data_IF_921041113250
#
_entry.id   IF_921041113250
#
_cell.length_a   1.000
_cell.length_b   1.000
_cell.length_c   1.000
_cell.angle_alpha   90.00
_cell.angle_beta   90.00
_cell.angle_gamma   90.00
#
_symmetry.space_group_name_H-M   'P 1'
#
loop_
_entity.id
_entity.type
_entity.pdbx_description
1 polymer ?
#
# COMPACT_ATOMS: atom_id res chain seq x y z
N UNK A 1 -26.02 -15.77 -1.19
CA UNK A 1 -24.48 -16.71 -0.49
C UNK A 1 -24.41 -18.13 -0.99
N UNK A 2 -25.30 -19.07 -1.41
CA UNK A 2 -25.16 -20.28 -1.35
C UNK A 2 -24.18 -20.32 -2.64
N UNK A 3 -24.72 -19.73 -3.93
CA UNK A 3 -23.84 -19.89 -5.54
C UNK A 3 -22.58 -19.59 -5.23
N UNK A 4 -21.96 -18.39 -3.89
CA UNK A 4 -20.60 -18.46 -4.15
C UNK A 4 -19.58 -19.21 -3.20
N UNK A 5 -20.13 -20.20 -2.87
CA UNK A 5 -18.90 -20.97 -1.68
C UNK A 5 -17.78 -21.55 -2.41
N UNK A 6 -17.61 -21.94 -3.74
CA UNK A 6 -16.33 -22.25 -4.26
C UNK A 6 -15.50 -21.14 -4.45
N UNK A 7 -15.72 -19.70 -4.66
CA UNK A 7 -15.37 -18.61 -4.16
C UNK A 7 -14.40 -17.79 -3.35
N UNK A 8 -15.30 -18.42 -2.39
CA UNK A 8 -15.21 -18.28 -1.27
C UNK A 8 -14.01 -18.88 -0.30
N UNK A 9 -14.00 -20.14 -0.95
CA UNK A 9 -12.49 -21.25 -0.14
C UNK A 9 -11.76 -20.93 -0.90
N UNK A 10 -11.55 -19.92 -2.17
CA UNK A 10 -10.69 -20.10 -3.41
C UNK A 10 -10.22 -18.43 -2.83
N UNK A 11 -10.41 -17.60 -2.42
CA UNK A 11 -10.25 -16.27 -1.79
C UNK A 11 -9.67 -16.81 -0.43
N UNK A 12 -9.95 -18.13 0.04
CA UNK A 12 -9.48 -17.59 1.69
C UNK A 12 -7.85 -18.40 1.91
N UNK A 13 -8.24 -19.16 1.10
CA UNK A 13 -6.79 -20.28 0.42
C UNK A 13 -5.70 -19.07 0.12
N UNK A 14 -6.36 -18.51 -1.34
CA UNK A 14 -5.15 -17.52 -1.70
C UNK A 14 -4.75 -16.62 -0.46
N UNK A 15 -5.77 -15.61 0.11
CA UNK A 15 -5.07 -15.05 1.52
C UNK A 15 -4.08 -15.96 2.17
N UNK A 16 -4.32 -17.07 2.47
CA UNK A 16 -3.54 -17.83 3.45
C UNK A 16 -2.52 -18.14 2.67
N UNK A 17 -1.93 -18.72 1.57
CA UNK A 17 -0.92 -18.40 0.92
C UNK A 17 -0.37 -17.24 1.33
N UNK A 18 -0.73 -16.23 0.41
CA UNK A 18 0.11 -14.93 0.37
C UNK A 18 0.31 -14.18 1.63
N UNK A 19 -0.38 -14.59 2.75
CA UNK A 19 0.12 -14.58 4.29
C UNK A 19 1.40 -14.74 4.90
N UNK A 20 1.62 -16.75 4.24
CA UNK A 20 2.24 -17.52 4.51
C UNK A 20 3.67 -16.92 3.53
N UNK A 21 3.84 -16.27 2.42
CA UNK A 21 5.03 -15.79 1.57
C UNK A 21 5.47 -14.40 2.23
N UNK A 22 4.47 -13.64 2.39
CA UNK A 22 4.90 -12.31 2.97
C UNK A 22 5.08 -11.97 4.07
N UNK A 23 4.52 -12.74 5.29
CA UNK A 23 4.81 -12.16 6.89
C UNK A 23 3.48 -11.19 7.13
N UNK A 24 2.45 -10.98 6.18
CA UNK A 24 1.17 -10.44 6.35
C UNK A 24 0.43 -10.97 7.21
N UNK A 25 -0.23 -9.93 8.67
CA UNK A 25 -1.11 -11.01 9.24
C UNK A 25 -2.79 -11.41 8.28
N UNK A 26 -2.90 -10.58 7.34
CA UNK A 26 -3.92 -10.10 6.53
C UNK A 26 -3.88 -9.76 4.83
N UNK A 27 -4.89 -9.96 3.67
CA UNK A 27 -4.34 -9.56 2.68
C UNK A 27 -5.62 -9.36 2.03
N UNK A 28 -6.13 -8.36 1.03
CA UNK A 28 -7.29 -7.94 0.38
C UNK A 28 -7.36 -8.10 -1.11
N UNK A 29 -7.71 -8.69 -1.44
CA UNK A 29 -7.82 -9.49 -2.03
C UNK A 29 -8.65 -8.32 -4.08
N UNK A 30 -9.02 -6.95 -3.24
CA UNK A 30 -10.17 -5.89 -3.85
C UNK A 30 -9.24 -5.22 -4.97
N UNK A 31 -8.14 -4.83 -4.70
CA UNK A 31 -7.42 -4.20 -6.02
C UNK A 31 -7.03 -4.75 -6.96
N UNK A 32 -7.30 -4.42 -8.02
CA UNK A 32 -7.62 -5.46 -9.35
C UNK A 32 -6.52 -4.59 -10.43
N UNK A 33 -5.07 -4.15 -10.01
CA UNK A 33 -4.01 -3.28 -10.37
C UNK A 33 -3.11 -2.97 -9.19
N UNK A 34 -1.76 -3.13 -9.85
CA UNK A 34 -0.58 -2.30 -8.91
C UNK A 34 -0.99 -1.26 -8.43
N UNK A 35 -1.29 -0.14 -9.23
CA UNK A 35 -1.39 1.02 -8.53
C UNK A 35 -2.49 1.66 -7.85
N UNK A 36 -3.54 0.46 -7.83
CA UNK A 36 -4.35 0.35 -6.87
C UNK A 36 -4.16 -0.37 -5.55
N UNK A 37 -3.38 -1.13 -5.71
CA UNK A 37 -2.83 -1.51 -4.56
C UNK A 37 -2.37 -0.68 -3.62
N UNK A 38 -0.91 0.26 -4.33
CA UNK A 38 -0.81 1.22 -3.94
C UNK A 38 -1.38 2.18 -2.83
N UNK A 39 -2.73 2.72 -4.06
CA UNK A 39 -3.86 3.18 -3.67
C UNK A 39 -3.93 2.85 -2.22
N UNK A 40 -5.17 1.56 -2.01
CA UNK A 40 -5.57 1.30 -1.20
C UNK A 40 -4.80 1.02 0.34
N UNK A 41 -3.74 0.77 0.03
CA UNK A 41 -2.46 0.89 0.99
C UNK A 41 -1.80 2.03 1.79
N UNK A 42 -2.47 3.39 1.06
CA UNK A 42 -1.86 4.64 1.55
C UNK A 42 -3.26 4.91 2.49
N UNK A 43 -4.56 4.76 2.05
CA UNK A 43 -5.63 5.12 2.47
C UNK A 43 -5.97 4.11 3.58
N UNK A 44 -5.46 2.98 3.90
CA UNK A 44 -5.57 2.31 4.95
C UNK A 44 -4.74 2.64 6.14
N UNK A 45 -3.09 3.02 5.65
CA UNK A 45 -2.05 3.97 6.42
C UNK A 45 -2.96 5.08 7.01
N UNK A 46 -3.43 6.03 5.83
CA UNK A 46 -4.47 7.09 6.86
C UNK A 46 -5.55 7.02 7.36
N UNK A 47 -5.98 5.89 6.98
CA UNK A 47 -7.41 5.65 7.76
C UNK A 47 -7.08 5.14 9.65
N UNK A 48 -5.66 4.73 9.45
CA UNK A 48 -5.05 4.00 10.42
C UNK A 48 -4.23 5.48 11.69
N UNK A 49 -4.03 6.24 11.05
CA UNK A 49 -3.47 7.57 11.35
C UNK A 49 -4.62 8.81 11.82
N UNK A 50 -5.76 8.39 11.21
CA UNK A 50 -7.25 9.27 11.60
C UNK A 50 -7.63 8.56 12.87
N UNK A 51 -7.88 7.58 13.12
CA UNK A 51 -8.33 6.70 14.23
C UNK A 51 -8.06 6.54 15.52
N UNK A 52 -6.58 7.26 14.84
CA UNK A 52 -5.52 7.38 16.25
C UNK A 52 -5.41 8.86 16.40
N UNK A 53 -6.43 9.82 16.37
CA UNK A 53 -5.79 11.19 16.24
C UNK A 53 -5.34 11.73 15.59
N UNK A 54 -4.51 11.19 14.86
CA UNK A 54 -3.04 11.59 14.12
C UNK A 54 -3.20 12.17 12.59
N UNK A 55 -4.21 13.26 12.36
CA UNK A 55 -4.51 13.92 11.05
C UNK A 55 -3.51 14.52 10.33
N UNK A 56 -2.84 14.78 11.07
CA UNK A 56 -1.09 15.77 10.71
C UNK A 56 -0.21 14.75 9.78
N UNK A 57 -0.38 13.77 10.12
CA UNK A 57 0.57 12.81 9.49
C UNK A 57 0.37 12.32 8.05
N UNK A 58 0.24 13.16 7.24
CA UNK A 58 -0.10 13.37 5.75
C UNK A 58 1.28 13.43 4.90
N UNK A 59 2.66 13.30 5.20
CA UNK A 59 3.32 13.23 4.43
C UNK A 59 4.12 11.51 4.01
N UNK A 60 3.87 11.75 2.74
CA UNK A 60 4.34 10.73 2.16
C UNK A 60 5.95 10.83 1.40
N UNK A 61 7.10 9.95 2.47
CA UNK A 61 8.65 10.11 1.45
C UNK A 61 8.57 9.07 0.88
N UNK A 62 9.00 9.42 -1.04
CA UNK A 62 8.75 9.01 -1.87
C UNK A 62 10.58 9.05 -2.22
N UNK A 63 11.36 7.78 -2.48
CA UNK A 63 12.48 7.81 -3.25
C UNK A 63 12.54 8.47 -4.58
N UNK A 64 13.12 9.63 -4.88
CA UNK A 64 13.25 9.72 -6.98
C UNK A 64 13.19 8.50 -7.53
N UNK A 65 13.61 7.35 -7.05
CA UNK A 65 14.14 6.12 -7.95
C UNK A 65 12.81 5.27 -8.25
N UNK A 66 11.53 6.14 -7.24
CA UNK A 66 10.64 4.76 -7.10
C UNK A 66 9.77 5.10 -8.40
N UNK A 67 9.02 4.07 -8.69
CA UNK A 67 8.36 3.74 -9.93
C UNK A 67 6.61 4.76 -10.00
N UNK A 68 6.70 5.34 -11.14
CA UNK A 68 6.00 6.69 -11.32
C UNK A 68 4.31 7.05 -10.64
N UNK A 69 3.96 5.23 -10.27
CA UNK A 69 2.44 5.43 -9.73
C UNK A 69 2.66 5.76 -8.33
N UNK A 70 4.04 5.62 -7.66
CA UNK A 70 4.11 6.02 -6.50
C UNK A 70 3.74 7.49 -6.05
N UNK A 71 4.17 8.27 -6.72
CA UNK A 71 3.70 9.75 -6.29
C UNK A 71 2.43 9.71 -6.98
N UNK A 72 1.75 9.70 -7.91
CA UNK A 72 0.11 9.36 -8.25
C UNK A 72 -0.49 8.88 -7.25
N UNK A 73 -0.19 7.68 -6.71
CA UNK A 73 -1.11 7.19 -5.59
C UNK A 73 -1.02 7.71 -4.41
N UNK A 74 0.05 8.19 -4.36
CA UNK A 74 0.10 9.16 -2.95
C UNK A 74 -0.68 10.78 -2.66
N UNK A 75 -0.41 11.53 -4.16
CA UNK A 75 -1.48 12.44 -4.43
C UNK A 75 -2.61 12.13 -4.43
N UNK A 76 -3.18 11.15 -5.15
CA UNK A 76 -4.29 10.63 -5.13
C UNK A 76 -5.37 10.35 -3.99
N UNK A 77 -4.34 9.33 -2.59
CA UNK A 77 -4.75 9.62 -1.13
C UNK A 77 -4.80 11.03 -0.16
N UNK A 78 -4.26 12.07 -1.42
CA UNK A 78 -4.71 13.08 -0.76
C UNK A 78 -3.67 13.54 0.59
N UNK A 79 -2.33 12.55 0.68
CA UNK A 79 -1.03 12.83 0.84
C UNK A 79 -0.25 13.58 0.20
N UNK A 80 0.86 14.66 1.15
CA UNK A 80 1.79 15.20 0.48
C UNK A 80 3.24 14.51 -0.11
N UNK A 81 3.71 14.67 -1.21
CA UNK A 81 4.60 13.85 -1.62
C UNK A 81 5.93 14.57 -1.25
N UNK A 82 7.28 14.10 -0.85
CA UNK A 82 8.24 14.68 -0.23
C UNK A 82 9.50 13.78 -1.13
N UNK A 83 9.79 14.39 -1.92
CA UNK A 83 11.02 13.07 -3.18
C UNK A 83 11.95 13.23 -2.08
N UNK A 84 12.72 12.37 -1.58
CA UNK A 84 13.76 11.67 -0.85
C UNK A 84 14.91 11.29 -2.00
N UNK A 85 15.89 12.05 -1.63
CA UNK A 85 17.62 11.46 -2.38
C UNK A 85 17.55 10.57 -2.71
N UNK A 86 18.86 9.69 -3.77
CA UNK A 86 18.95 8.64 -3.77
C UNK A 86 20.86 8.68 -3.95
N UNK A 87 21.55 8.22 -3.30
CA UNK A 87 22.95 8.42 -3.57
C UNK A 87 23.38 7.64 -5.34
N UNK A 88 24.60 7.74 -5.50
CA UNK A 88 25.02 7.85 -6.59
C UNK A 88 25.00 6.53 -7.21
N UNK A 89 24.72 5.33 -6.73
CA UNK A 89 24.36 3.78 -6.87
C UNK A 89 22.81 3.55 -6.37
N UNK A 90 21.99 4.44 -6.43
CA UNK A 90 20.38 4.31 -6.97
C UNK A 90 19.88 4.15 -5.55
N UNK A 91 21.14 3.81 -4.36
CA UNK A 91 19.95 3.24 -3.06
C UNK A 91 19.34 4.62 -2.25
N UNK A 92 18.46 4.26 -1.36
CA UNK A 92 18.00 5.57 -0.95
C UNK A 92 18.98 6.48 -0.02
N UNK A 93 19.30 7.90 -0.20
CA UNK A 93 19.68 8.52 0.79
C UNK A 93 19.67 9.08 2.41
N UNK A 94 20.48 8.43 3.31
CA UNK A 94 20.10 8.51 4.56
C UNK A 94 20.57 9.65 5.42
N UNK A 95 21.00 10.53 4.60
CA UNK A 95 21.15 11.40 5.74
C UNK A 95 19.85 13.17 5.12
#
# INVERSE_FOLDING_TARGET
>A
AAQSAGYQQLTFELEAMLCAATGYDAISLQPNAGSQGEYAGLLAIRAYHQSRGEDRRDICLIPSSAHGTNPATANMAGMRVVVTACDARGNVDIE
#
